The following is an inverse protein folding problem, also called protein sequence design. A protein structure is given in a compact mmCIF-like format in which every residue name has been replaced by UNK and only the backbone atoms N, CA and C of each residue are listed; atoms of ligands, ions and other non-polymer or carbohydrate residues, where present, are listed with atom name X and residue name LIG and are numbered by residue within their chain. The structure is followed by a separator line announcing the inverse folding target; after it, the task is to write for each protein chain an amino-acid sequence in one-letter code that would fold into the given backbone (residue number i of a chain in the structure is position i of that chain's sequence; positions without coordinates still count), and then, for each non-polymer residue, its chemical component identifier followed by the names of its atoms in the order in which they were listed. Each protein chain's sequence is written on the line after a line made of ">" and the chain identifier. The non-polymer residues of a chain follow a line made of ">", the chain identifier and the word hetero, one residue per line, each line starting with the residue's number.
data_IF_681147228584
#
_entry.id   IF_681147228584
#
_cell.length_a   1.000
_cell.length_b   1.000
_cell.length_c   1.000
_cell.angle_alpha   90.00
_cell.angle_beta   90.00
_cell.angle_gamma   90.00
#
_symmetry.space_group_name_H-M   'P 1'
#
loop_
_entity.id
_entity.type
_entity.pdbx_description
1 polymer ?
#
# COMPACT_ATOMS: atom_id res chain seq x y z
N UNK A 1 28.90 22.43 -31.14
CA UNK A 1 27.68 22.89 -30.64
C UNK A 1 26.76 21.96 -30.91
N UNK A 2 26.40 20.87 -29.71
CA UNK A 2 25.07 20.31 -30.01
C UNK A 2 24.30 20.23 -29.08
N UNK A 3 23.36 20.62 -28.51
CA UNK A 3 22.53 20.46 -27.15
C UNK A 3 21.95 18.99 -26.89
N UNK A 4 22.20 18.13 -25.49
CA UNK A 4 21.81 16.82 -25.84
C UNK A 4 20.75 17.26 -24.79
N UNK A 5 19.20 17.53 -25.40
CA UNK A 5 17.62 18.15 -24.55
C UNK A 5 17.81 16.80 -24.31
N UNK A 6 16.76 16.87 -23.18
CA UNK A 6 16.41 16.10 -22.32
C UNK A 6 15.80 14.56 -22.34
N UNK A 7 16.21 13.29 -22.64
CA UNK A 7 15.67 12.27 -23.00
C UNK A 7 14.02 12.28 -22.73
N UNK A 8 12.96 12.13 -23.50
CA UNK A 8 11.77 12.36 -23.66
C UNK A 8 11.01 10.85 -22.93
N UNK A 9 10.72 10.65 -21.97
CA UNK A 9 9.64 9.45 -21.24
C UNK A 9 8.48 9.78 -22.56
N UNK A 10 8.02 8.70 -23.22
CA UNK A 10 7.36 8.66 -24.08
C UNK A 10 5.89 9.41 -24.18
N UNK A 11 5.42 10.45 -24.71
CA UNK A 11 3.96 10.43 -24.66
C UNK A 11 3.01 9.63 -24.27
N UNK A 12 3.45 8.63 -24.95
CA UNK A 12 2.31 7.31 -24.80
C UNK A 12 2.10 6.90 -23.47
N UNK A 13 3.67 6.48 -22.62
CA UNK A 13 3.80 6.31 -21.47
C UNK A 13 3.20 7.22 -20.35
N UNK A 14 3.12 7.98 -20.50
CA UNK A 14 2.66 9.43 -19.61
C UNK A 14 1.44 9.27 -20.05
N UNK A 15 0.52 9.09 -20.94
CA UNK A 15 -0.59 9.16 -21.19
C UNK A 15 -1.64 7.59 -20.76
N UNK A 16 -0.88 6.49 -20.70
CA UNK A 16 -0.63 5.14 -20.07
C UNK A 16 -1.09 4.98 -18.52
N UNK A 17 0.14 6.34 -18.07
CA UNK A 17 0.38 6.29 -16.79
C UNK A 17 -0.80 6.91 -15.80
N UNK A 18 -1.39 7.82 -16.27
CA UNK A 18 -2.83 8.91 -16.44
C UNK A 18 -3.99 8.03 -16.48
N UNK A 19 -4.00 6.92 -16.86
CA UNK A 19 -5.23 6.08 -16.77
C UNK A 19 -6.05 5.37 -15.95
N UNK A 20 -5.03 4.79 -15.26
CA UNK A 20 -5.20 4.17 -13.92
C UNK A 20 -6.38 5.05 -12.67
N UNK A 21 -7.17 4.36 -12.16
CA UNK A 21 -7.86 5.06 -11.37
C UNK A 21 -8.14 4.05 -10.41
N UNK A 22 -7.33 3.96 -9.17
CA UNK A 22 -7.76 3.07 -7.98
C UNK A 22 -9.37 3.15 -7.74
N UNK A 23 -10.22 3.92 -7.91
CA UNK A 23 -11.50 4.23 -7.57
C UNK A 23 -12.06 2.57 -8.14
N UNK A 24 -11.57 2.04 -8.54
CA UNK A 24 -12.05 0.99 -9.83
C UNK A 24 -11.73 -0.49 -8.81
N UNK A 25 -10.71 -0.12 -8.18
CA UNK A 25 -10.03 -1.21 -6.92
C UNK A 25 -10.71 -1.18 -5.65
N UNK A 26 -11.13 0.18 -5.55
CA UNK A 26 -10.59 0.52 -4.41
C UNK A 26 -11.63 -0.89 -3.01
N UNK A 27 -11.24 -1.02 -1.88
CA UNK A 27 -11.71 -1.72 -0.80
C UNK A 27 -11.76 -3.47 -1.24
N UNK A 28 -11.06 -3.55 -2.39
CA UNK A 28 -10.93 -5.28 -3.05
C UNK A 28 -9.66 -5.96 -2.03
N UNK A 29 -9.63 -6.97 -2.36
CA UNK A 29 -8.48 -8.16 -1.68
C UNK A 29 -7.40 -7.66 -1.47
N UNK A 30 -6.65 -6.74 -2.02
CA UNK A 30 -5.83 -6.42 -2.04
C UNK A 30 -5.82 -4.78 -1.47
N UNK A 31 -6.12 -3.88 -0.88
CA UNK A 31 -6.73 -3.05 -0.30
C UNK A 31 -6.57 -3.56 0.95
N UNK A 32 -7.70 -4.79 1.35
CA UNK A 32 -7.81 -5.46 2.59
C UNK A 32 -6.16 -5.98 3.20
N UNK A 33 -5.47 -6.51 2.31
CA UNK A 33 -4.74 -6.94 3.15
C UNK A 33 -3.59 -6.18 3.38
N UNK A 34 -3.10 -4.99 2.27
CA UNK A 34 -2.46 -3.50 2.16
C UNK A 34 -2.81 -2.92 3.59
N UNK A 35 -3.89 -2.52 3.50
CA UNK A 35 -4.07 -1.56 4.67
C UNK A 35 -4.17 -2.46 6.20
N UNK A 36 -4.65 -3.52 6.20
CA UNK A 36 -4.10 -3.90 7.33
C UNK A 36 -2.53 -4.05 7.62
N UNK A 37 -1.93 -4.44 6.97
CA UNK A 37 -0.59 -4.33 7.29
C UNK A 37 0.06 -2.81 7.77
N UNK A 38 -0.79 -1.88 7.17
CA UNK A 38 -0.18 -0.72 7.05
C UNK A 38 -0.96 -0.15 8.35
N UNK A 39 -2.15 -0.59 9.20
CA UNK A 39 -2.33 0.05 9.83
C UNK A 39 -1.53 -0.81 11.14
N UNK A 40 -1.15 -2.37 11.63
CA UNK A 40 -0.53 -2.58 12.48
C UNK A 40 0.80 -1.80 12.24
N UNK A 41 1.61 -1.77 10.99
CA UNK A 41 2.26 -0.90 11.49
C UNK A 41 2.79 0.21 11.87
N UNK A 42 1.65 1.24 11.62
CA UNK A 42 1.19 2.45 12.12
C UNK A 42 1.43 2.25 13.37
N UNK A 43 0.02 1.56 14.37
CA UNK A 43 -0.28 1.25 15.27
C UNK A 43 0.91 1.14 16.29
N UNK A 44 1.98 0.34 16.05
CA UNK A 44 3.20 0.25 16.49
C UNK A 44 4.01 1.06 16.26
N UNK A 45 3.95 2.03 15.37
CA UNK A 45 4.83 2.91 15.77
C UNK A 45 4.28 3.98 16.74
N UNK A 46 2.97 3.69 17.13
CA UNK A 46 2.36 4.85 18.63
C UNK A 46 2.90 4.54 19.62
N UNK A 47 3.54 3.09 19.76
CA UNK A 47 3.77 2.63 21.21
C UNK A 47 4.38 3.52 21.83
N UNK A 48 5.29 4.03 21.01
CA UNK A 48 6.23 5.47 21.58
C UNK A 48 6.10 6.66 21.76
N UNK A 49 5.79 7.77 22.58
CA UNK A 49 5.52 9.13 22.06
C UNK A 49 6.66 10.16 21.29
N UNK A 50 7.25 9.89 21.01
CA UNK A 50 8.13 10.08 19.89
C UNK A 50 7.83 10.05 18.55
N UNK A 51 7.08 11.45 17.89
CA UNK A 51 6.82 11.48 16.51
C UNK A 51 7.45 10.60 15.27
N UNK A 52 6.46 10.36 14.63
CA UNK A 52 7.08 9.57 13.44
C UNK A 52 6.59 10.36 12.02
N UNK A 53 7.20 10.32 10.78
CA UNK A 53 6.84 10.48 9.64
C UNK A 53 6.31 9.04 8.77
N UNK A 54 5.15 9.01 7.97
CA UNK A 54 4.77 8.42 6.98
C UNK A 54 4.88 8.94 5.62
N UNK A 55 5.39 8.12 4.33
CA UNK A 55 6.15 9.04 3.28
C UNK A 55 5.30 7.84 2.38
N UNK A 56 4.40 8.65 1.94
CA UNK A 56 3.39 7.82 0.47
C UNK A 56 3.87 8.15 -1.00
N UNK A 57 4.70 6.95 -1.35
CA UNK A 57 5.29 7.34 -2.85
C UNK A 57 4.09 7.03 -4.27
N UNK A 58 2.82 7.18 -3.54
CA UNK A 58 1.58 6.76 -4.90
C UNK A 58 0.46 6.91 -3.69
N UNK A 59 0.43 8.19 -3.39
CA UNK A 59 -1.00 8.35 -2.28
C UNK A 59 -2.64 8.43 -2.83
N UNK A 60 -2.82 8.22 -4.16
CA UNK A 60 -3.99 7.94 -4.99
C UNK A 60 -4.97 9.42 -4.50
N UNK A 61 -6.28 9.48 -4.30
CA UNK A 61 -6.91 10.18 -3.67
C UNK A 61 -7.64 10.37 -2.79
N UNK A 62 -7.02 9.81 -1.83
CA UNK A 62 -7.04 9.30 -0.19
C UNK A 62 -8.18 9.11 0.04
N UNK A 63 -9.21 8.92 -0.51
CA UNK A 63 -10.34 7.86 -0.28
C UNK A 63 -11.45 7.85 -1.68
N UNK A 64 -12.40 6.71 -1.23
CA UNK A 64 -12.58 6.51 -2.62
C UNK A 64 -14.11 6.26 -2.42
N UNK A 65 -15.45 6.81 -3.02
CA UNK A 65 -17.00 6.41 -3.75
C UNK A 65 -16.71 5.43 -3.72
N UNK A 66 -17.59 4.36 -3.04
CA UNK A 66 -18.26 3.03 -3.92
C UNK A 66 -19.34 3.41 -4.50
N UNK A 67 -20.18 4.48 -3.87
CA UNK A 67 -21.89 4.71 -5.11
C UNK A 67 -21.19 5.40 -6.17
N UNK A 68 -20.77 5.44 -6.55
CA UNK A 68 -20.43 5.74 -8.09
C UNK A 68 -20.62 4.75 -8.85
N UNK A 69 -20.94 4.63 -10.73
CA UNK A 69 -20.49 4.18 -11.48
C UNK A 69 -19.47 3.61 -12.32
N UNK A 70 -18.16 4.19 -11.48
CA UNK A 70 -17.19 3.44 -11.36
C UNK A 70 -16.90 2.55 -10.65
N UNK A 71 -17.63 2.83 -9.22
CA UNK A 71 -17.07 1.24 -8.34
C UNK A 71 -18.34 0.04 -8.52
N UNK A 72 -19.86 0.85 -8.91
CA UNK A 72 -20.30 -0.28 -9.51
C UNK A 72 -20.14 -0.80 -10.97
N UNK A 73 -19.34 -0.79 -11.76
CA UNK A 73 -19.01 -1.43 -12.79
C UNK A 73 -18.11 -2.68 -12.76
N UNK A 74 -17.51 -2.53 -11.28
CA UNK A 74 -16.92 -3.63 -11.35
C UNK A 74 -16.68 -4.45 -9.70
N UNK A 75 -17.41 -3.42 -8.80
CA UNK A 75 -17.68 -4.40 -8.01
C UNK A 75 -16.66 -5.20 -6.59
N UNK A 76 -15.53 -4.52 -6.94
CA UNK A 76 -14.06 -5.63 -6.35
C UNK A 76 -14.98 -5.42 -4.61
N UNK A 77 -15.06 -4.11 -3.92
CA UNK A 77 -15.31 -4.30 -2.85
C UNK A 77 -16.20 -5.00 -2.00
N UNK A 78 -17.06 -6.01 -3.11
CA UNK A 78 -17.92 -6.59 -2.60
C UNK A 78 -17.55 -7.95 -2.12
N UNK A 79 -16.65 -8.02 -3.07
CA UNK A 79 -15.25 -9.47 -3.04
C UNK A 79 -14.06 -8.98 -1.75
N UNK A 80 -13.66 -7.96 -1.54
CA UNK A 80 -13.12 -7.50 -0.36
C UNK A 80 -13.51 -6.94 1.11
N UNK A 81 -13.63 -5.61 1.38
CA UNK A 81 -13.99 -5.25 2.67
C UNK A 81 -15.16 -5.52 3.23
N UNK A 82 -16.52 -5.29 1.93
CA UNK A 82 -17.96 -5.87 2.38
C UNK A 82 -17.99 -7.08 2.97
N UNK A 83 -16.85 -8.53 2.22
CA UNK A 83 -17.49 -9.39 3.33
C UNK A 83 -16.63 -9.48 4.90
N UNK A 84 -15.81 -8.69 5.00
CA UNK A 84 -15.45 -8.63 6.38
C UNK A 84 -16.34 -7.99 7.60
N UNK A 85 -17.00 -6.93 6.87
CA UNK A 85 -17.94 -6.24 7.50
C UNK A 85 -19.34 -6.64 7.79
N UNK A 86 -19.84 -8.35 7.77
CA UNK A 86 -20.32 -9.11 8.00
C UNK A 86 -19.85 -9.87 8.91
N UNK A 87 -18.49 -10.12 9.16
CA UNK A 87 -18.31 -11.24 9.89
C UNK A 87 -18.06 -10.31 11.46
N UNK A 88 -18.82 -11.20 12.70
CA UNK A 88 -18.57 -11.07 13.93
C UNK A 88 -17.08 -11.39 14.42
N UNK A 89 -16.77 -12.72 14.28
CA UNK A 89 -15.52 -13.05 14.88
C UNK A 89 -14.41 -12.87 14.15
N UNK A 90 -14.01 -11.06 13.99
CA UNK A 90 -12.87 -11.25 13.24
C UNK A 90 -11.63 -10.97 13.82
N UNK A 91 -10.23 -11.89 13.37
CA UNK A 91 -9.20 -11.66 14.16
C UNK A 91 -8.97 -10.19 14.52
N UNK A 92 -8.36 -9.82 15.05
CA UNK A 92 -8.17 -7.80 15.98
C UNK A 92 -7.97 -7.46 14.96
N UNK A 93 -6.55 -7.69 14.08
CA UNK A 93 -6.28 -6.57 13.30
C UNK A 93 -7.17 -6.14 12.22
N UNK A 94 -7.92 -7.23 11.51
CA UNK A 94 -8.87 -7.12 10.92
C UNK A 94 -10.51 -6.31 11.87
N UNK A 95 -10.50 -6.48 12.35
CA UNK A 95 -11.67 -5.51 13.27
C UNK A 95 -11.27 -4.08 13.68
N UNK A 96 -10.37 -4.58 13.39
CA UNK A 96 -8.96 -2.70 13.71
C UNK A 96 -9.78 -2.08 12.19
N UNK A 97 -8.99 -2.86 11.19
CA UNK A 97 -9.54 -2.00 9.89
C UNK A 97 -10.81 -2.03 9.32
N UNK A 98 -11.77 -3.04 10.14
CA UNK A 98 -13.13 -2.44 9.84
C UNK A 98 -13.81 -1.34 10.26
N UNK A 99 -13.01 -0.68 11.47
CA UNK A 99 -13.01 -0.18 12.61
C UNK A 99 -12.89 1.38 11.78
N UNK A 100 -11.68 1.47 11.26
CA UNK A 100 -11.24 2.62 10.59
C UNK A 100 -12.04 3.01 9.78
N UNK A 101 -12.63 1.62 8.79
CA UNK A 101 -13.57 1.83 7.27
C UNK A 101 -14.60 2.40 7.87
N UNK A 102 -15.27 1.87 9.28
CA UNK A 102 -16.60 2.61 9.54
C UNK A 102 -16.18 4.00 9.98
N UNK A 103 -15.35 4.49 10.65
CA UNK A 103 -14.94 5.52 11.35
C UNK A 103 -14.70 6.29 9.72
N UNK A 104 -14.51 6.32 8.57
CA UNK A 104 -14.35 7.16 7.54
C UNK A 104 -15.99 7.08 6.91
N UNK A 105 -16.70 6.26 7.08
CA UNK A 105 -18.15 6.64 6.90
C UNK A 105 -18.79 6.76 7.96
N UNK A 106 -18.28 7.86 9.44
CA UNK A 106 -19.53 8.54 9.91
C UNK A 106 -19.99 7.95 10.94
N UNK A 107 -19.14 6.08 11.22
CA UNK A 107 -20.25 5.14 11.75
C UNK A 107 -20.95 4.33 11.46
N UNK A 108 -21.44 4.83 10.30
CA UNK A 108 -23.20 4.33 9.46
C UNK A 108 -22.83 2.80 9.36
N UNK A 109 -23.80 2.51 9.18
CA UNK A 109 -23.73 0.98 8.85
C UNK A 109 -23.35 0.55 7.31
N UNK A 110 -23.65 1.57 6.50
CA UNK A 110 -23.55 1.81 5.15
C UNK A 110 -22.55 1.98 4.49
N UNK A 111 -21.70 0.94 3.85
CA UNK A 111 -19.83 1.37 3.07
C UNK A 111 -20.59 2.38 2.17
N UNK A 112 -20.36 3.52 1.92
CA UNK A 112 -20.62 4.41 1.16
C UNK A 112 -19.35 4.89 -0.18
N UNK A 113 -18.11 4.47 1.57
CA UNK A 113 -16.68 5.22 1.10
C UNK A 113 -15.79 4.05 1.61
N UNK A 114 -14.96 4.18 0.83
CA UNK A 114 -12.80 3.25 1.39
C UNK A 114 -12.01 4.47 1.26
N UNK A 115 -11.26 4.12 2.46
CA UNK A 115 -10.53 4.59 2.82
C UNK A 115 -9.06 4.41 2.52
N UNK A 116 -8.77 5.20 1.27
CA UNK A 116 -6.98 5.17 0.93
C UNK A 116 -5.81 4.93 1.79
N UNK A 117 -4.69 4.62 1.57
CA UNK A 117 -3.57 4.82 2.40
C UNK A 117 -3.70 5.91 3.10
N UNK A 118 -3.65 7.40 2.81
CA UNK A 118 -3.57 8.63 3.11
C UNK A 118 -4.60 8.74 4.34
N UNK A 119 -5.41 8.58 4.55
CA UNK A 119 -7.01 8.15 5.27
C UNK A 119 -6.80 7.18 6.55
N UNK A 120 -6.04 6.40 6.28
CA UNK A 120 -5.82 5.24 7.14
C UNK A 120 -4.18 5.99 8.34
N UNK A 121 -3.76 6.14 7.14
CA UNK A 121 -2.44 7.49 8.13
C UNK A 121 -2.86 8.20 8.69
N UNK A 122 -3.94 9.23 7.97
CA UNK A 122 -4.49 10.38 8.99
C UNK A 122 -5.15 10.26 10.18
N UNK A 123 -6.21 8.83 10.24
CA UNK A 123 -6.71 8.44 11.31
C UNK A 123 -5.84 8.31 12.48
N UNK A 124 -4.34 7.53 12.18
CA UNK A 124 -3.41 6.73 13.01
C UNK A 124 -2.58 7.99 13.68
N UNK A 125 -2.81 9.35 12.78
CA UNK A 125 -1.72 10.31 13.09
C UNK A 125 -1.90 11.32 14.54
N UNK A 126 -0.96 11.39 15.29
CA UNK A 126 -0.89 12.13 16.60
C UNK A 126 -0.53 13.82 15.87
N UNK A 127 -0.52 14.93 16.88
CA UNK A 127 0.02 16.21 16.96
C UNK A 127 1.35 16.02 16.47
N UNK A 128 2.41 14.67 16.72
CA UNK A 128 3.70 15.14 16.80
C UNK A 128 4.43 14.05 15.56
N UNK A 129 3.30 13.64 14.91
CA UNK A 129 3.52 12.83 13.24
C UNK A 129 3.41 13.46 11.99
N UNK A 130 3.78 13.16 10.98
CA UNK A 130 3.94 13.90 10.17
C UNK A 130 3.47 13.17 8.63
N UNK A 131 3.03 13.41 8.04
CA UNK A 131 2.71 12.54 6.70
C UNK A 131 2.98 13.34 5.67
N UNK A 132 3.78 12.63 4.39
CA UNK A 132 4.25 13.04 3.46
C UNK A 132 3.94 12.65 2.18
N UNK A 133 3.07 12.86 1.32
CA UNK A 133 2.29 12.61 0.20
C UNK A 133 2.61 12.64 -1.13
N UNK A 134 2.72 11.99 -2.06
CA UNK A 134 2.95 12.22 -3.48
C UNK A 134 2.06 11.61 -4.26
N UNK A 135 1.83 12.07 -4.87
CA UNK A 135 0.70 12.05 -6.16
C UNK A 135 0.93 12.62 -7.42
N UNK A 136 0.97 12.08 -8.49
CA UNK A 136 1.45 11.94 -10.00
C UNK A 136 0.17 12.42 -10.74
N UNK A 137 -1.23 11.98 -10.36
CA UNK A 137 -2.27 11.91 -10.71
C UNK A 137 -2.91 13.34 -10.78
N UNK A 138 -3.17 14.10 -11.47
CA UNK A 138 -3.89 16.12 -11.50
C UNK A 138 -4.98 15.56 -10.78
N UNK A 139 -6.29 15.08 -11.19
CA UNK A 139 -7.47 14.99 -10.21
C UNK A 139 -7.11 14.26 -9.22
N UNK A 140 -6.57 12.84 -8.88
CA UNK A 140 -6.60 12.56 -7.75
C UNK A 140 -5.59 13.41 -6.47
N UNK A 141 -4.37 14.13 -6.69
CA UNK A 141 -4.07 14.98 -6.38
C UNK A 141 -4.88 16.10 -5.14
N UNK A 142 -5.72 16.45 -6.39
CA UNK A 142 -6.77 17.69 -6.71
C UNK A 142 -7.74 17.20 -5.28
N UNK A 143 -8.23 16.50 -5.17
CA UNK A 143 -9.01 15.78 -4.51
C UNK A 143 -8.31 14.98 -2.96
N UNK A 144 -6.96 14.68 -3.12
CA UNK A 144 -5.98 14.53 -1.85
C UNK A 144 -5.43 15.79 -1.20
N UNK A 145 -5.86 16.73 -1.48
CA UNK A 145 -5.23 18.09 -1.60
C UNK A 145 -6.58 18.99 -0.84
N UNK A 146 -7.37 19.15 -1.40
CA UNK A 146 -9.09 19.06 -0.69
C UNK A 146 -9.42 18.23 0.23
N UNK A 147 -8.99 17.13 0.60
CA UNK A 147 -9.37 16.13 1.56
C UNK A 147 -8.02 16.51 2.91
N UNK A 148 -7.31 16.63 2.83
CA UNK A 148 -5.77 16.47 3.67
C UNK A 148 -4.95 17.22 3.84
N UNK A 149 -5.70 18.29 2.75
CA UNK A 149 -4.28 20.09 2.63
C UNK A 149 -4.40 20.76 3.69
N UNK A 150 -5.31 20.51 4.56
CA UNK A 150 -5.47 21.87 5.38
C UNK A 150 -5.09 21.17 7.23
N UNK A 151 -4.67 19.70 6.94
CA UNK A 151 -4.27 18.72 8.27
C UNK A 151 -2.59 19.20 8.36
N UNK A 152 -2.88 19.67 9.89
CA UNK A 152 -1.45 20.05 10.48
C UNK A 152 -0.40 18.82 10.27
N UNK A 153 0.69 18.98 9.73
CA UNK A 153 1.48 17.87 9.62
C UNK A 153 1.83 17.14 8.29
N UNK A 154 0.86 17.37 7.79
CA UNK A 154 0.30 16.52 6.59
C UNK A 154 0.73 17.61 5.15
N UNK A 155 1.81 17.33 4.84
CA UNK A 155 2.27 17.51 3.24
C UNK A 155 2.44 17.00 1.65
N UNK A 156 1.43 17.62 0.69
CA UNK A 156 1.04 16.91 -0.57
C UNK A 156 1.58 17.12 -1.77
N UNK A 157 2.37 16.70 -2.53
CA UNK A 157 3.17 17.35 -3.83
C UNK A 157 2.35 16.61 -5.09
N UNK A 158 2.33 17.12 -6.08
CA UNK A 158 1.81 16.92 -7.53
C UNK A 158 3.39 16.64 -8.13
N UNK A 159 3.93 15.23 -7.37
CA UNK A 159 5.45 14.78 -8.09
C UNK A 159 5.14 13.23 -7.91
N UNK A 160 6.84 13.22 -8.50
CA UNK A 160 6.95 11.49 -8.39
C UNK A 160 7.19 11.11 -7.39
N UNK A 161 6.37 10.41 -6.77
CA UNK A 161 6.95 9.43 -5.24
C UNK A 161 8.33 8.98 -5.14
N UNK A 162 9.06 7.87 -6.07
CA UNK A 162 9.85 7.69 -6.53
C UNK A 162 11.10 8.38 -5.86
N UNK A 163 11.17 9.68 -6.81
CA UNK A 163 12.10 10.87 -6.64
C UNK A 163 12.28 11.22 -5.63
N UNK A 164 10.48 11.42 -5.07
CA UNK A 164 10.66 12.18 -3.62
C UNK A 164 11.21 11.74 -2.73
N UNK A 165 11.44 10.41 -2.79
CA UNK A 165 11.69 9.19 -1.34
C UNK A 165 13.10 10.19 -0.67
N UNK A 166 13.89 10.66 -2.00
CA UNK A 166 15.20 10.96 -0.81
C UNK A 166 15.11 12.67 -0.53
N UNK A 167 14.20 13.37 -0.36
CA UNK A 167 14.09 13.95 0.11
C UNK A 167 13.19 14.34 1.42
N UNK A 168 13.03 13.30 1.73
CA UNK A 168 11.98 12.89 2.77
C UNK A 168 12.71 11.96 3.74
N UNK A 169 13.58 11.22 3.38
CA UNK A 169 14.31 10.32 4.15
C UNK A 169 15.85 10.43 4.61
N UNK A 170 17.05 10.47 5.69
CA UNK A 170 15.69 9.68 6.57
C UNK A 170 15.06 10.87 7.53
N UNK A 171 13.76 10.86 8.14
CA UNK A 171 13.22 11.84 8.89
C UNK A 171 13.96 12.09 10.09
N UNK A 172 13.47 13.52 10.36
CA UNK A 172 14.08 13.99 11.55
C UNK A 172 14.27 13.38 12.97
N UNK A 173 13.33 12.97 13.22
CA UNK A 173 12.86 11.81 14.60
C UNK A 173 13.55 10.43 13.72
N UNK A 174 14.27 10.05 12.91
CA UNK A 174 14.68 9.01 13.34
C UNK A 174 13.36 7.70 13.12
N UNK A 175 12.68 8.42 12.93
CA UNK A 175 10.75 7.39 13.07
C UNK A 175 10.35 7.39 11.80
N UNK A 176 10.09 6.21 10.83
CA UNK A 176 9.16 6.20 9.72
C UNK A 176 8.83 5.28 9.26
N UNK A 177 7.85 5.11 8.13
CA UNK A 177 7.12 4.50 7.69
C UNK A 177 7.47 4.84 6.32
N UNK A 178 7.52 3.95 4.93
CA UNK A 178 7.10 4.21 3.69
C UNK A 178 6.62 3.41 2.98
N UNK A 179 5.57 3.86 2.14
CA UNK A 179 4.53 2.96 1.57
C UNK A 179 5.25 3.28 -0.11
N UNK A 180 4.98 1.85 -0.68
CA UNK A 180 5.68 1.76 -2.24
C UNK A 180 4.51 1.37 -2.99
N UNK A 181 3.76 1.76 -3.29
CA UNK A 181 2.26 1.08 -3.66
C UNK A 181 1.92 1.50 -5.61
N UNK A 182 3.20 1.19 -6.30
CA UNK A 182 2.42 1.89 -7.87
C UNK A 182 1.34 0.85 -8.39
N UNK A 183 0.80 1.00 -9.41
CA UNK A 183 0.07 0.73 -10.14
C UNK A 183 0.10 -0.27 -10.47
N UNK A 184 1.32 -0.51 -11.11
CA UNK A 184 2.12 -1.53 -11.54
C UNK A 184 1.70 -2.04 -13.76
N UNK A 185 0.98 -1.04 -13.68
CA UNK A 185 0.60 -0.87 -15.79
C UNK A 185 1.51 -0.82 -16.30
N UNK A 186 3.06 -0.04 -15.96
CA UNK A 186 3.37 -0.38 -17.02
C UNK A 186 4.66 -1.05 -15.92
N UNK A 187 5.89 -1.95 -16.70
CA UNK A 187 6.73 -2.90 -16.36
C UNK A 187 8.29 -1.90 -16.11
N UNK A 188 8.30 -0.64 -16.17
CA UNK A 188 9.24 -0.03 -15.48
C UNK A 188 9.17 0.04 -13.82
N UNK A 189 7.82 -0.15 -13.22
CA UNK A 189 7.56 0.06 -11.43
C UNK A 189 7.95 -0.56 -11.13
N UNK A 190 8.46 -2.29 -11.77
CA UNK A 190 8.94 -3.36 -10.60
C UNK A 190 10.29 -2.83 -10.53
N UNK A 191 11.02 -2.87 -11.73
CA UNK A 191 12.33 -1.92 -11.73
C UNK A 191 12.29 -0.74 -10.91
N UNK A 192 11.89 -0.04 -10.85
CA UNK A 192 11.59 1.41 -9.76
C UNK A 192 11.15 1.09 -8.43
N UNK A 193 10.47 0.07 -8.09
CA UNK A 193 9.98 -0.17 -6.83
C UNK A 193 11.19 -0.84 -6.41
N UNK A 194 11.73 -1.76 -7.15
CA UNK A 194 13.51 -2.48 -6.21
C UNK A 194 14.48 -1.36 -6.11
N UNK A 195 13.87 -0.23 -6.98
CA UNK A 195 15.39 1.37 -6.61
C UNK A 195 14.72 1.76 -5.58
N UNK A 196 13.59 1.94 -5.53
CA UNK A 196 12.61 2.90 -4.22
C UNK A 196 12.81 1.87 -2.58
N UNK A 197 13.08 0.54 -2.63
CA UNK A 197 13.25 -0.10 -1.86
C UNK A 197 14.59 0.54 -0.91
N UNK A 198 15.84 -0.08 -1.83
CA UNK A 198 17.00 0.24 -2.36
C UNK A 198 17.54 1.37 -1.32
N UNK A 199 17.08 3.07 -2.10
CA UNK A 199 17.17 4.14 -2.03
C UNK A 199 16.67 4.62 -0.41
N UNK A 200 15.49 3.79 -0.28
CA UNK A 200 14.51 4.19 1.36
C UNK A 200 15.87 3.23 2.48
N UNK A 201 16.22 2.46 2.40
CA UNK A 201 16.93 1.57 3.08
C UNK A 201 18.72 2.45 2.97
N UNK A 202 19.13 2.75 2.10
CA UNK A 202 20.47 3.45 1.94
C UNK A 202 20.47 4.65 2.47
N UNK A 203 19.67 5.13 2.63
CA UNK A 203 19.21 6.28 3.21
C UNK A 203 18.78 6.49 4.70
N UNK A 204 17.51 5.59 4.99
CA UNK A 204 17.35 4.94 6.39
C UNK A 204 17.08 3.58 6.46
N UNK A 205 18.45 2.96 6.94
CA UNK A 205 18.69 1.70 7.30
C UNK A 205 17.33 0.94 8.54
N UNK A 206 16.98 1.86 9.15
CA UNK A 206 16.23 1.30 10.40
C UNK A 206 14.79 1.64 9.80
N UNK A 207 14.73 1.91 8.75
CA UNK A 207 13.32 3.23 8.55
C UNK A 207 12.24 1.63 7.83
N UNK A 208 10.94 1.70 8.31
CA UNK A 208 10.27 0.52 7.71
C UNK A 208 9.64 1.05 6.64
N UNK A 209 9.64 0.04 5.71
CA UNK A 209 9.29 0.00 4.22
C UNK A 209 8.44 -0.65 3.81
N UNK A 210 7.63 -0.74 3.69
CA UNK A 210 6.19 -1.44 2.93
C UNK A 210 6.02 -1.41 1.77
N UNK A 211 6.07 -2.69 1.08
CA UNK A 211 5.60 -2.88 -0.58
C UNK A 211 4.34 -3.58 -0.98
N UNK A 212 3.72 -3.15 -1.84
CA UNK A 212 2.40 -3.55 -2.43
C UNK A 212 3.00 -3.63 -3.53
N UNK A 213 2.83 -5.28 -3.75
CA UNK A 213 2.69 -6.12 -4.95
C UNK A 213 1.78 -6.79 -5.53
N UNK A 214 1.24 -6.74 -7.01
CA UNK A 214 -0.16 -7.90 -7.44
C UNK A 214 0.48 -8.82 -7.32
N UNK A 215 0.04 -9.91 -7.82
CA UNK A 215 0.38 -11.32 -8.29
C UNK A 215 -0.59 -11.46 -9.65
N UNK A 216 0.16 -11.39 -10.35
CA UNK A 216 -0.52 -10.92 -12.33
C UNK A 216 0.76 -12.30 -12.71
N UNK A 217 0.37 -12.99 -13.91
CA UNK A 217 1.43 -13.45 -14.90
C UNK A 217 2.14 -13.17 -15.74
N UNK A 218 3.16 -12.13 -15.07
CA UNK A 218 3.88 -11.17 -15.51
C UNK A 218 5.81 -12.04 -14.93
N UNK A 219 6.61 -12.01 -15.80
CA UNK A 219 7.60 -12.60 -15.20
C UNK A 219 8.43 -11.54 -14.09
N UNK A 220 8.20 -10.45 -14.56
CA UNK A 220 8.97 -8.79 -13.45
C UNK A 220 7.91 -9.32 -12.02
N UNK A 221 6.54 -9.52 -12.10
CA UNK A 221 5.82 -9.87 -11.19
C UNK A 221 6.09 -10.98 -9.91
N UNK A 222 6.75 -11.59 -10.85
CA UNK A 222 6.95 -13.22 -10.11
C UNK A 222 8.51 -13.35 -9.43
N UNK A 223 9.45 -12.79 -10.05
CA UNK A 223 10.80 -11.94 -9.77
C UNK A 223 10.78 -11.25 -8.47
N UNK A 224 10.04 -10.46 -8.62
CA UNK A 224 10.19 -8.93 -7.70
C UNK A 224 10.23 -9.32 -6.17
N UNK A 225 9.50 -10.19 -5.37
CA UNK A 225 9.67 -10.37 -4.16
C UNK A 225 10.88 -11.05 -4.08
N UNK A 226 11.46 -12.10 -4.51
CA UNK A 226 13.00 -12.45 -3.96
C UNK A 226 13.55 -11.77 -4.36
N UNK A 227 13.92 -10.82 -5.22
CA UNK A 227 14.91 -9.61 -5.32
C UNK A 227 14.34 -8.51 -3.92
N UNK A 228 13.21 -8.62 -3.54
CA UNK A 228 13.20 -8.02 -2.66
C UNK A 228 13.73 -8.23 -1.13
N UNK A 229 13.60 -9.32 -1.06
CA UNK A 229 14.27 -10.03 -0.02
C UNK A 229 15.76 -9.79 -0.31
N UNK A 230 16.01 -10.38 -1.18
CA UNK A 230 17.46 -10.51 -1.43
C UNK A 230 18.29 -8.98 -1.20
N UNK A 231 17.18 -7.93 -1.25
CA UNK A 231 18.10 -6.21 -0.66
C UNK A 231 17.80 -6.55 0.03
N UNK A 232 16.57 -6.82 0.85
CA UNK A 232 16.72 -6.28 2.70
C UNK A 232 17.62 -7.47 3.03
N UNK A 233 17.55 -8.54 2.73
CA UNK A 233 18.98 -9.05 3.82
C UNK A 233 20.54 -8.77 3.81
N UNK A 234 20.49 -8.08 2.86
CA UNK A 234 21.52 -7.02 2.61
C UNK A 234 21.94 -5.72 3.48
N UNK A 235 20.52 -5.18 3.11
CA UNK A 235 20.46 -3.56 3.65
C UNK A 235 19.48 -2.97 4.73
N UNK A 236 18.60 -4.14 4.96
CA UNK A 236 17.31 -3.67 6.13
C UNK A 236 18.35 -4.44 7.32
N UNK A 237 18.12 -3.52 9.04
CA UNK A 237 18.37 -3.58 10.28
C UNK A 237 17.50 -4.99 10.83
N UNK A 238 16.34 -5.35 10.47
CA UNK A 238 15.70 -5.80 11.47
C UNK A 238 15.14 -7.27 10.19
N UNK A 239 15.82 -7.28 8.97
CA UNK A 239 14.96 -8.33 7.97
C UNK A 239 14.07 -7.63 7.39
N UNK A 240 13.55 -8.48 7.34
CA UNK A 240 12.08 -8.59 6.37
C UNK A 240 11.13 -9.78 6.49
N UNK A 241 9.76 -9.03 6.36
CA UNK A 241 8.35 -10.01 6.48
C UNK A 241 7.68 -10.12 4.75
N UNK A 242 7.29 -10.95 4.20
CA UNK A 242 6.39 -11.58 3.21
C UNK A 242 4.97 -11.98 3.76
N UNK A 243 4.29 -11.11 3.44
CA UNK A 243 2.37 -12.01 3.65
C UNK A 243 2.24 -11.90 2.39
N UNK A 244 1.80 -12.81 1.65
CA UNK A 244 1.14 -13.29 0.11
C UNK A 244 -0.48 -14.40 0.43
N UNK A 245 -1.20 -12.80 -0.29
CA UNK A 245 -2.54 -13.88 -0.23
C UNK A 245 -3.15 -14.10 -1.73
N UNK A 246 -3.72 -15.57 -2.28
CA UNK A 246 -3.72 -15.47 -3.62
C UNK A 246 -5.32 -15.96 -3.16
N UNK A 247 -6.39 -15.42 -4.03
CA UNK A 247 -7.59 -15.25 -3.99
C UNK A 247 -8.56 -15.82 -5.01
N UNK A 248 -8.00 -15.85 -6.11
CA UNK A 248 -8.44 -15.98 -7.73
C UNK A 248 -7.75 -16.70 -8.03
N UNK A 249 -8.23 -17.22 -9.54
CA UNK A 249 -7.47 -17.65 -10.91
C UNK A 249 -6.84 -16.33 -11.73
N UNK A 250 -5.68 -16.37 -12.85
CA UNK A 250 -6.04 -15.76 -13.68
C UNK A 250 -7.11 -16.48 -15.13
N UNK A 251 -7.37 -15.61 -15.95
CA UNK A 251 -8.40 -16.07 -16.93
C UNK A 251 -7.56 -17.41 -17.79
N UNK A 252 -8.30 -17.70 -18.83
CA UNK A 252 -6.94 -18.75 -19.60
C UNK A 252 -6.54 -18.33 -20.50
N UNK A 253 -5.92 -16.85 -20.65
CA UNK A 253 -5.24 -15.98 -21.65
C UNK A 253 -3.84 -15.47 -20.28
N UNK A 254 -4.11 -15.71 -19.22
CA UNK A 254 -3.40 -15.47 -18.21
C UNK A 254 -3.45 -14.31 -17.73
N UNK A 255 -4.61 -13.80 -18.14
CA UNK A 255 -4.95 -12.36 -17.55
C UNK A 255 -5.73 -11.83 -16.11
N UNK A 256 -5.61 -11.34 -15.49
CA UNK A 256 -6.32 -10.92 -14.07
C UNK A 256 -5.45 -10.47 -12.70
N UNK A 257 -5.73 -10.32 -11.80
CA UNK A 257 -4.80 -10.31 -10.72
C UNK A 257 -5.18 -11.10 -9.72
N UNK A 258 -4.48 -12.39 -9.27
CA UNK A 258 -4.85 -13.63 -8.62
C UNK A 258 -4.21 -12.84 -7.26
N UNK A 259 -4.02 -12.59 -6.64
CA UNK A 259 -3.87 -11.43 -5.50
C UNK A 259 -2.81 -10.87 -5.39
N UNK A 260 -2.28 -10.54 -4.39
CA UNK A 260 -1.01 -9.69 -3.63
C UNK A 260 -0.26 -10.04 -2.85
N UNK A 261 1.56 -9.30 -2.65
CA UNK A 261 2.02 -9.85 -1.83
C UNK A 261 2.38 -8.32 -1.07
N UNK A 262 2.14 -8.13 0.33
CA UNK A 262 2.81 -7.26 0.86
C UNK A 262 3.77 -7.45 1.84
N UNK A 263 5.27 -6.32 1.36
CA UNK A 263 6.78 -7.17 1.40
C UNK A 263 6.67 -6.06 2.31
N UNK A 264 7.55 -5.73 3.88
CA UNK A 264 8.24 -5.36 4.84
C UNK A 264 9.35 -4.99 5.39
N UNK A 265 10.36 -4.92 4.99
CA UNK A 265 11.37 -4.39 5.22
C UNK A 265 11.83 -3.65 6.54
N UNK A 266 12.26 -4.12 7.58
CA UNK A 266 12.32 -3.57 9.07
C UNK A 266 11.11 -3.59 9.45
N UNK A 267 10.42 -4.66 9.93
CA UNK A 267 8.82 -5.01 10.04
C UNK A 267 8.93 -4.44 11.69
N UNK A 268 8.09 -4.55 12.63
CA UNK A 268 7.88 -4.34 14.05
C UNK A 268 7.86 -5.51 14.12
N UNK A 269 8.31 -6.22 15.18
CA UNK A 269 8.55 -7.02 15.74
C UNK A 269 7.35 -8.05 16.20
N UNK A 270 6.00 -7.43 16.55
CA UNK A 270 4.99 -8.40 16.63
C UNK A 270 4.17 -8.33 15.22
N UNK A 271 4.65 -7.86 14.13
CA UNK A 271 3.79 -7.90 12.75
C UNK A 271 3.47 -9.77 12.39
N UNK A 272 4.83 -10.21 12.41
CA UNK A 272 4.52 -11.66 12.49
C UNK A 272 2.91 -12.34 12.56
N UNK A 273 3.56 -11.98 14.67
CA UNK A 273 2.34 -12.44 15.27
C UNK A 273 0.63 -11.92 15.01
N UNK A 274 1.00 -11.14 14.56
CA UNK A 274 -0.50 -10.41 14.03
C UNK A 274 -0.81 -11.07 12.93
N UNK A 275 -0.21 -11.49 12.54
CA UNK A 275 -0.55 -12.05 10.89
C UNK A 275 -0.51 -12.78 10.77
N UNK A 276 -0.09 -14.01 12.10
CA UNK A 276 -0.39 -15.33 11.99
C UNK A 276 -2.08 -15.92 11.30
N UNK A 277 -2.88 -15.20 12.39
CA UNK A 277 -4.48 -16.01 12.12
C UNK A 277 -5.51 -14.56 11.09
N UNK A 278 -4.43 -13.81 10.73
CA UNK A 278 -4.95 -13.00 9.69
C UNK A 278 -4.96 -13.79 8.61
N UNK A 279 -3.83 -14.25 8.21
CA UNK A 279 -3.54 -14.19 6.42
C UNK A 279 -4.36 -15.79 6.21
N UNK A 280 -4.35 -17.25 7.04
CA UNK A 280 -5.67 -18.06 7.00
C UNK A 280 -7.11 -17.84 6.86
N UNK A 281 -6.80 -16.48 7.55
CA UNK A 281 -8.79 -16.15 7.53
C UNK A 281 -9.06 -15.54 6.13
N UNK A 282 -8.78 -14.28 5.80
CA UNK A 282 -8.28 -13.84 4.40
C UNK A 282 -8.57 -14.84 3.44
N UNK A 283 -7.46 -15.89 3.31
CA UNK A 283 -7.76 -16.74 2.40
C UNK A 283 -8.60 -17.53 2.05
N UNK A 284 -9.54 -17.39 3.24
CA UNK A 284 -10.93 -18.39 3.37
C UNK A 284 -12.18 -17.43 3.06
N UNK A 285 -11.87 -16.33 3.54
CA UNK A 285 -13.21 -15.15 3.47
C UNK A 285 -13.23 -14.69 1.72
N UNK A 286 -11.83 -14.10 2.09
CA UNK A 286 -11.72 -13.63 0.33
C UNK A 286 -11.80 -14.50 -0.62
N UNK A 287 -11.38 -15.78 -0.82
CA UNK A 287 -11.63 -17.00 -1.69
C UNK A 287 -12.84 -16.68 -2.79
N UNK A 288 -12.38 -16.40 -4.13
CA UNK A 288 -12.97 -16.74 -5.55
C UNK A 288 -13.09 -17.95 -6.43
N UNK A 289 -12.02 -18.93 -5.58
CA UNK A 289 -11.87 -20.45 -6.00
C UNK A 289 -11.67 -20.98 -5.02
N UNK A 290 -11.50 -22.39 -5.47
CA UNK A 290 -11.33 -23.80 -4.15
C UNK A 290 -9.50 -23.39 -3.79
N UNK A 291 -8.75 -22.94 -4.74
CA UNK A 291 -7.23 -23.09 -4.65
C UNK A 291 -6.82 -21.87 -3.70
N UNK A 292 -7.51 -21.03 -2.85
CA UNK A 292 -7.19 -19.52 -2.27
C UNK A 292 -6.66 -20.26 -1.25
N UNK A 293 -5.00 -19.25 -0.47
CA UNK A 293 -4.21 -19.86 -0.06
C UNK A 293 -3.45 -18.45 0.33
N UNK A 294 -2.69 -18.44 1.85
CA UNK A 294 -1.83 -17.60 2.10
C UNK A 294 -0.54 -17.95 2.41
N UNK A 295 0.34 -17.17 2.31
CA UNK A 295 1.79 -17.36 2.93
C UNK A 295 2.55 -16.50 3.61
N UNK A 296 2.39 -16.80 5.42
CA UNK A 296 4.06 -15.64 5.64
C UNK A 296 5.07 -16.00 5.96
N UNK A 297 6.12 -15.47 5.65
CA UNK A 297 7.31 -15.32 5.62
C UNK A 297 8.11 -14.37 6.20
N UNK A 298 9.19 -14.92 6.90
CA UNK A 298 9.98 -13.81 7.19
C UNK A 298 11.48 -14.16 7.28
N UNK A 299 12.54 -13.50 7.02
CA UNK A 299 14.08 -13.78 7.32
C UNK A 299 14.54 -14.22 9.12
N UNK A 300 15.57 -14.54 9.56
CA UNK A 300 15.56 -14.71 10.68
C UNK A 300 16.07 -14.04 11.35
N UNK A 301 16.64 -12.57 10.83
CA UNK A 301 16.40 -11.52 11.10
C UNK A 301 15.09 -10.64 12.23
N UNK A 302 14.14 -11.21 11.68
CA UNK A 302 12.68 -10.47 11.97
C UNK A 302 11.47 -11.15 12.70
#
# INVERSE_FOLDING_TARGET
>A
MAGGGPSGVSLVAQSRMLAYRHAFHAGNHADVLKHTVLALVLRYMNLKDKGWRYVDTHAGAGGYSLEGEYANKRGEYEQGIARLLGHHDLPAPLADLVALVRQFNDGKAALRQYPGSPAIAQALMRPQDQLRLSEMHPTDHKILASYLGDVPGVEIKLTDGFAALKGHLPPTTRRGVVLIDPSYEIKTDYTRTLAGLREALERFPEGTVVVWLPQVALVEATQLPQRLKATADTAAKKGWLNARLTVAQADARGYGMMGSNVFVANPPHTLFADLQPVMPFLAQVLAQFDGARSALEKSAAA
#
